data_IF_894734648547
#
_entry.id   IF_894734648547
#
_cell.length_a   1.000
_cell.length_b   1.000
_cell.length_c   1.000
_cell.angle_alpha   90.00
_cell.angle_beta   90.00
_cell.angle_gamma   90.00
#
_symmetry.space_group_name_H-M   'P 1'
#
loop_
_entity.id
_entity.type
_entity.pdbx_description
1 polymer ?
#
# COMPACT_ATOMS: atom_id res chain seq x y z
N UNK A 1 -42.60 -33.22 -4.24
CA UNK A 1 -41.80 -32.20 -4.71
C UNK A 1 -40.57 -33.54 -4.72
N UNK A 2 -40.23 -33.49 -5.91
CA UNK A 2 -39.36 -34.12 -6.26
C UNK A 2 -37.67 -34.20 -5.53
N UNK A 3 -37.10 -35.17 -5.24
CA UNK A 3 -36.02 -34.89 -4.74
C UNK A 3 -35.24 -35.62 -5.23
N UNK A 4 -34.50 -34.59 -5.92
CA UNK A 4 -32.87 -34.94 -7.10
C UNK A 4 -31.74 -34.64 -6.92
N UNK A 5 -31.50 -36.15 -5.93
CA UNK A 5 -30.03 -36.66 -5.61
C UNK A 5 -28.71 -36.46 -6.76
N UNK A 6 -28.14 -35.35 -6.80
CA UNK A 6 -27.05 -35.78 -7.84
C UNK A 6 -25.61 -36.44 -6.92
N UNK A 7 -25.78 -37.90 -8.62
CA UNK A 7 -24.65 -38.51 -8.85
C UNK A 7 -23.40 -37.94 -8.21
N UNK A 8 -22.61 -38.56 -7.31
CA UNK A 8 -21.34 -37.96 -6.57
C UNK A 8 -20.19 -37.69 -7.63
N UNK A 9 -20.29 -38.48 -9.00
CA UNK A 9 -19.55 -37.70 -10.25
C UNK A 9 -19.98 -36.30 -10.89
N UNK A 10 -21.46 -35.93 -10.86
CA UNK A 10 -21.65 -34.54 -11.26
C UNK A 10 -21.43 -33.84 -10.09
N UNK A 11 -21.11 -34.15 -8.79
CA UNK A 11 -21.12 -33.10 -8.24
C UNK A 11 -19.20 -32.81 -7.73
N UNK A 12 -18.87 -34.13 -8.14
CA UNK A 12 -17.05 -33.53 -8.07
C UNK A 12 -16.72 -32.90 -9.61
N UNK A 13 -17.69 -32.72 -10.38
CA UNK A 13 -16.99 -32.50 -12.07
C UNK A 13 -18.11 -30.50 -11.63
N UNK A 14 -18.80 -30.46 -10.71
CA UNK A 14 -19.10 -29.41 -10.74
C UNK A 14 -18.51 -28.41 -9.18
N UNK A 15 -18.15 -29.51 -8.46
CA UNK A 15 -16.91 -28.77 -7.77
C UNK A 15 -15.40 -28.44 -8.38
N UNK A 16 -15.24 -29.50 -8.97
CA UNK A 16 -13.97 -28.91 -9.96
C UNK A 16 -14.02 -27.86 -10.88
N UNK A 17 -14.86 -27.78 -11.45
CA UNK A 17 -15.59 -26.39 -12.25
C UNK A 17 -15.77 -25.29 -11.11
N UNK A 18 -16.70 -25.25 -9.62
CA UNK A 18 -16.26 -24.09 -8.69
C UNK A 18 -14.80 -23.87 -8.32
N UNK A 19 -14.39 -24.70 -8.21
CA UNK A 19 -12.52 -24.83 -7.48
C UNK A 19 -11.71 -23.81 -9.08
N UNK A 20 -12.47 -24.75 -10.32
CA UNK A 20 -11.56 -23.69 -11.36
C UNK A 20 -12.24 -22.31 -11.71
N UNK A 21 -13.54 -22.62 -11.33
CA UNK A 21 -14.49 -20.51 -11.88
C UNK A 21 -13.89 -19.88 -10.11
N UNK A 22 -13.56 -20.62 -8.87
CA UNK A 22 -12.82 -19.81 -7.68
C UNK A 22 -11.49 -19.29 -8.28
N UNK A 23 -11.00 -20.06 -8.70
CA UNK A 23 -9.56 -19.63 -9.48
C UNK A 23 -9.81 -17.84 -10.34
N UNK A 24 -10.96 -18.38 -11.24
CA UNK A 24 -11.19 -17.08 -12.35
C UNK A 24 -12.41 -16.01 -11.45
N UNK A 25 -12.89 -16.09 -10.07
CA UNK A 25 -13.14 -14.97 -9.33
C UNK A 25 -12.76 -14.95 -8.35
N UNK A 26 -11.27 -13.71 -8.60
CA UNK A 26 -10.83 -12.28 -8.34
C UNK A 26 -9.86 -11.94 -9.01
N UNK A 27 -9.47 -11.78 -10.06
CA UNK A 27 -8.70 -11.16 -11.09
C UNK A 27 -9.94 -9.77 -10.78
N UNK A 28 -10.08 -8.92 -9.64
CA UNK A 28 -9.27 -7.64 -10.05
C UNK A 28 -8.25 -7.32 -10.21
N UNK A 29 -7.78 -7.12 -11.24
CA UNK A 29 -6.42 -6.67 -11.77
C UNK A 29 -5.47 -5.97 -10.62
N UNK A 30 -5.20 -6.83 -9.22
CA UNK A 30 -4.04 -6.55 -8.39
C UNK A 30 -3.24 -6.04 -9.00
N UNK A 31 -3.09 -4.83 -9.37
CA UNK A 31 -1.68 -4.22 -9.98
C UNK A 31 -0.58 -3.76 -8.93
N UNK A 32 0.15 -5.18 -8.75
CA UNK A 32 0.89 -4.47 -7.87
C UNK A 32 2.25 -4.49 -9.17
N UNK A 33 3.01 -3.45 -9.09
CA UNK A 33 4.23 -2.88 -9.31
C UNK A 33 5.19 -3.20 -8.75
N UNK A 34 6.18 -3.85 -9.33
CA UNK A 34 7.52 -4.61 -8.72
C UNK A 34 8.61 -3.47 -9.28
N UNK A 35 9.15 -2.87 -8.47
CA UNK A 35 10.50 -1.96 -8.55
C UNK A 35 11.48 -2.24 -8.35
N UNK A 36 12.58 -2.76 -9.15
CA UNK A 36 13.85 -3.24 -8.92
C UNK A 36 14.33 -2.06 -8.17
N UNK A 37 15.12 -1.55 -7.26
CA UNK A 37 15.99 -0.62 -7.18
C UNK A 37 17.48 -1.06 -6.88
N UNK A 38 18.03 -0.84 -8.42
CA UNK A 38 19.79 -1.07 -8.87
C UNK A 38 20.73 -1.01 -8.08
N UNK A 39 20.79 -1.07 -7.03
CA UNK A 39 21.63 -0.98 -6.04
C UNK A 39 21.66 -1.98 -4.87
N UNK A 40 22.99 -2.65 -4.73
CA UNK A 40 22.69 -3.49 -3.47
C UNK A 40 23.01 -3.88 -2.29
N UNK A 41 23.13 -2.30 -1.53
CA UNK A 41 23.85 -2.22 -0.49
C UNK A 41 23.08 -1.17 0.94
N UNK A 42 22.12 -0.62 0.51
CA UNK A 42 21.31 0.42 2.01
C UNK A 42 19.51 0.33 1.93
N UNK A 43 19.55 -0.18 3.26
CA UNK A 43 18.16 -0.15 3.30
C UNK A 43 17.84 1.69 2.80
N UNK A 44 16.79 1.78 2.09
CA UNK A 44 16.12 3.56 2.15
C UNK A 44 15.80 3.56 3.61
N UNK A 45 16.43 5.16 4.11
CA UNK A 45 15.54 5.37 5.12
C UNK A 45 14.35 5.97 5.19
N UNK A 46 13.66 6.23 3.98
CA UNK A 46 12.53 6.99 3.70
C UNK A 46 12.27 6.95 2.56
N UNK A 47 10.47 6.41 2.45
CA UNK A 47 9.99 6.03 1.19
C UNK A 47 9.14 7.81 1.03
N UNK A 48 8.78 7.98 -0.52
CA UNK A 48 7.88 9.25 -0.71
C UNK A 48 7.09 9.00 -1.44
N UNK A 49 5.79 8.55 -1.54
CA UNK A 49 5.10 8.70 -2.28
C UNK A 49 4.15 9.80 -2.95
N UNK A 50 3.91 10.09 -4.14
CA UNK A 50 3.37 11.30 -4.18
C UNK A 50 1.47 10.71 -4.67
N UNK A 51 0.77 11.26 -4.27
CA UNK A 51 -0.82 11.22 -4.34
C UNK A 51 -1.09 11.86 -5.54
N UNK A 52 -1.80 11.62 -6.54
CA UNK A 52 -2.24 11.93 -7.56
C UNK A 52 -4.21 11.99 -7.49
N UNK A 53 -4.38 13.38 -7.38
CA UNK A 53 -5.65 13.84 -7.44
C UNK A 53 -6.65 13.17 -8.79
N UNK A 54 -7.47 13.35 -8.74
CA UNK A 54 -8.76 13.17 -9.90
C UNK A 54 -8.95 12.48 -10.88
N UNK A 55 -7.90 11.20 -10.21
CA UNK A 55 -8.06 9.94 -11.84
C UNK A 55 -9.07 8.96 -10.33
N UNK A 56 -10.09 8.08 -11.31
CA UNK A 56 -11.25 7.57 -11.00
C UNK A 56 -10.77 6.25 -10.51
N UNK A 57 -9.80 5.77 -9.65
CA UNK A 57 -9.37 4.79 -8.90
C UNK A 57 -9.12 5.14 -7.41
N UNK A 58 -10.43 4.71 -6.85
CA UNK A 58 -9.97 4.52 -5.15
C UNK A 58 -8.59 3.87 -4.77
N UNK A 59 -8.54 4.70 -3.96
CA UNK A 59 -6.95 3.98 -3.76
C UNK A 59 -7.74 2.89 -2.48
N UNK A 60 -7.86 1.38 -2.76
CA UNK A 60 -8.99 0.58 -1.99
C UNK A 60 -7.66 -0.15 -1.57
N UNK A 61 -6.55 0.15 -1.33
CA UNK A 61 -5.26 -0.54 -0.56
C UNK A 61 -3.84 0.41 -0.52
N UNK A 62 -3.97 0.94 0.57
CA UNK A 62 -2.80 2.02 0.59
C UNK A 62 -1.36 1.23 1.35
N UNK A 63 -1.15 -0.16 0.68
CA UNK A 63 0.09 -1.08 1.42
C UNK A 63 0.92 -0.84 0.31
N UNK A 64 2.33 -0.65 0.43
CA UNK A 64 3.66 -0.50 0.30
C UNK A 64 4.15 -2.07 0.71
N UNK A 65 4.73 -2.86 -0.22
CA UNK A 65 5.41 -3.92 0.51
C UNK A 65 7.21 -3.55 0.24
N UNK A 66 7.81 -3.48 0.89
CA UNK A 66 9.22 -3.45 0.47
C UNK A 66 9.77 -5.26 1.21
N UNK A 67 10.61 -6.20 0.39
CA UNK A 67 11.06 -7.36 0.84
C UNK A 67 9.56 -7.80 1.53
N UNK A 68 8.65 -8.28 0.90
CA UNK A 68 7.66 -8.71 1.16
C UNK A 68 7.00 -8.19 2.68
N UNK A 69 7.70 -6.65 3.65
CA UNK A 69 7.44 -5.97 4.65
C UNK A 69 6.52 -5.38 3.94
N UNK A 70 5.15 -5.10 4.10
CA UNK A 70 3.91 -4.05 4.27
C UNK A 70 4.22 -2.45 5.31
N UNK A 71 4.09 -1.79 4.61
CA UNK A 71 4.43 -0.62 5.33
C UNK A 71 2.96 0.55 4.73
N UNK A 72 2.69 1.54 5.44
CA UNK A 72 2.53 0.87 6.83
C UNK A 72 2.17 0.12 7.46
N UNK A 73 2.13 0.07 8.75
CA UNK A 73 2.08 -1.36 9.46
C UNK A 73 0.35 -1.85 9.61
N UNK A 74 0.01 -0.13 9.71
CA UNK A 74 -1.47 0.19 10.28
C UNK A 74 -2.04 0.97 9.30
N UNK A 75 -3.44 0.75 8.76
CA UNK A 75 -4.22 0.80 7.32
C UNK A 75 -4.49 2.86 7.92
N UNK A 76 -3.50 3.09 6.67
CA UNK A 76 -3.57 4.70 7.03
C UNK A 76 -4.84 5.36 6.83
N UNK A 77 -5.96 4.95 6.85
CA UNK A 77 -7.45 5.12 6.33
C UNK A 77 -7.67 6.54 6.00
N UNK A 78 -6.80 6.83 5.03
CA UNK A 78 -6.88 8.00 4.38
C UNK A 78 -8.53 8.52 3.60
N UNK A 79 -9.02 9.33 4.14
CA UNK A 79 -10.03 9.71 3.57
C UNK A 79 -10.39 11.02 3.44
N UNK A 80 -9.72 11.56 1.78
CA UNK A 80 -9.82 12.99 1.78
C UNK A 80 -11.29 13.83 1.71
N UNK A 81 -11.97 13.48 1.58
CA UNK A 81 -13.84 13.59 1.62
C UNK A 81 -14.05 14.22 3.14
N UNK A 82 -13.71 13.43 3.69
CA UNK A 82 -13.60 13.12 5.11
C UNK A 82 -12.85 14.86 5.88
N UNK A 83 -11.84 14.41 5.19
CA UNK A 83 -10.67 15.82 5.65
C UNK A 83 -10.32 15.03 6.48
N UNK A 84 -9.85 13.42 6.38
CA UNK A 84 -8.71 12.51 7.16
C UNK A 84 -7.78 12.38 6.66
N UNK A 85 -6.92 13.74 6.68
CA UNK A 85 -5.43 13.69 6.70
C UNK A 85 -4.52 14.36 7.51
N UNK A 86 -4.88 14.15 8.73
CA UNK A 86 -3.77 14.82 9.69
C UNK A 86 -2.92 14.51 9.43
N UNK A 87 -2.63 12.62 9.85
CA UNK A 87 -2.06 11.63 9.81
C UNK A 87 -0.85 12.05 8.72
N UNK A 88 -1.44 11.87 7.08
CA UNK A 88 -0.83 12.33 6.00
C UNK A 88 -0.27 13.40 6.30
N UNK A 89 -0.50 14.70 6.60
CA UNK A 89 0.41 16.04 7.35
C UNK A 89 1.24 16.04 8.04
N UNK A 90 1.30 14.84 9.48
CA UNK A 90 2.08 14.65 10.62
C UNK A 90 3.55 13.98 9.76
N UNK A 91 2.78 12.73 8.89
CA UNK A 91 4.42 12.55 8.66
C UNK A 91 5.32 13.14 7.48
N UNK A 92 4.34 13.59 6.53
CA UNK A 92 4.79 15.18 5.80
C UNK A 92 6.15 16.21 6.71
N UNK A 93 4.96 16.67 7.78
CA UNK A 93 5.68 17.34 8.71
C UNK A 93 7.13 16.64 9.36
N UNK A 94 6.81 15.37 9.97
CA UNK A 94 7.94 14.75 10.68
C UNK A 94 8.96 14.20 9.55
N UNK A 95 8.82 14.20 8.29
CA UNK A 95 9.93 13.92 7.29
C UNK A 95 11.20 14.67 7.72
N UNK A 96 10.93 16.06 7.62
CA UNK A 96 11.75 17.02 7.55
C UNK A 96 12.75 17.18 9.16
N UNK A 97 12.43 16.59 9.71
CA UNK A 97 12.51 16.86 11.14
C UNK A 97 13.58 15.54 11.64
N UNK A 98 13.20 14.29 10.72
CA UNK A 98 13.89 13.25 11.06
C UNK A 98 15.15 13.40 10.33
N UNK A 99 14.72 13.85 8.82
CA UNK A 99 15.76 13.85 8.04
C UNK A 99 16.75 14.65 7.65
N UNK A 100 16.62 16.24 8.46
CA UNK A 100 17.50 17.01 9.11
C UNK A 100 17.66 17.02 10.22
N UNK A 101 17.35 16.19 11.44
CA UNK A 101 17.97 15.57 12.28
C UNK A 101 18.01 17.28 13.34
N UNK A 102 16.62 17.79 13.24
CA UNK A 102 16.40 18.77 13.55
C UNK A 102 15.41 18.66 14.90
N UNK A 103 15.18 18.88 15.82
CA UNK A 103 14.41 19.21 17.09
C UNK A 103 13.22 20.22 17.07
N UNK A 104 12.79 20.58 15.97
CA UNK A 104 12.02 21.80 15.26
C UNK A 104 10.92 21.23 13.88
N UNK A 105 9.32 21.08 13.98
CA UNK A 105 9.07 20.78 12.72
C UNK A 105 9.06 22.43 11.70
N UNK A 106 9.24 22.29 10.70
CA UNK A 106 9.57 23.43 9.77
C UNK A 106 8.54 23.54 8.33
N UNK A 107 7.52 22.98 8.68
CA UNK A 107 6.47 22.55 7.15
C UNK A 107 7.11 23.51 6.42
N UNK A 108 7.15 23.59 5.06
CA UNK A 108 7.03 24.71 4.25
C UNK A 108 5.63 24.93 3.59
N UNK A 109 4.66 24.21 3.29
CA UNK A 109 3.25 24.08 3.50
C UNK A 109 2.51 24.10 4.10
N UNK A 110 1.27 24.57 4.02
CA UNK A 110 0.41 24.45 5.18
C UNK A 110 -0.85 23.36 5.08
N UNK A 111 -1.34 22.35 6.17
CA UNK A 111 -2.62 21.50 5.84
C UNK A 111 -2.90 21.89 4.45
N UNK A 112 -3.76 22.74 4.52
CA UNK A 112 -4.67 23.15 3.29
C UNK A 112 -4.11 22.94 1.81
N UNK A 113 -2.50 23.67 1.60
CA UNK A 113 -1.64 23.81 0.83
C UNK A 113 -0.89 22.43 0.16
N UNK A 114 -0.24 22.21 1.18
CA UNK A 114 0.05 20.37 1.38
C UNK A 114 -1.48 19.39 0.83
N UNK A 115 -2.47 19.50 1.17
CA UNK A 115 -3.63 18.40 0.71
C UNK A 115 -3.65 18.84 -0.76
N UNK A 116 -3.49 20.48 -1.05
CA UNK A 116 -3.84 21.14 -2.50
C UNK A 116 -3.12 20.54 -3.30
N UNK A 117 -1.89 20.63 -3.49
CA UNK A 117 -0.81 20.68 -4.35
C UNK A 117 0.32 19.36 -4.35
N UNK A 118 0.24 18.62 -3.08
CA UNK A 118 1.43 17.95 -3.11
C UNK A 118 1.02 17.04 -1.91
N UNK A 119 -0.43 15.91 -1.91
CA UNK A 119 -0.76 15.12 -0.66
C UNK A 119 0.39 14.06 -1.23
N UNK A 120 1.67 14.24 -0.47
CA UNK A 120 2.80 13.09 -0.14
C UNK A 120 2.49 11.92 0.86
N UNK A 121 2.55 10.80 1.18
CA UNK A 121 2.61 10.04 1.85
C UNK A 121 4.61 9.54 2.29
N UNK A 122 4.65 9.85 3.67
CA UNK A 122 6.30 9.79 4.26
C UNK A 122 6.28 8.86 4.84
N UNK A 123 7.05 7.56 4.60
CA UNK A 123 7.29 6.36 5.76
C UNK A 123 8.65 6.10 5.65
N UNK A 124 8.91 6.73 7.04
CA UNK A 124 10.28 6.19 7.58
C UNK A 124 10.59 4.70 8.14
N UNK A 125 11.26 4.06 7.21
CA UNK A 125 11.55 2.74 7.55
C UNK A 125 12.84 2.64 8.70
N UNK A 126 13.03 3.87 9.16
CA UNK A 126 14.51 3.36 10.08
C UNK A 126 13.19 3.54 11.47
N UNK A 127 12.69 3.95 11.99
CA UNK A 127 11.57 3.06 12.92
C UNK A 127 11.08 1.53 12.86
N UNK A 128 10.79 1.20 11.76
CA UNK A 128 10.23 0.07 11.51
C UNK A 128 11.19 -1.16 12.07
N UNK A 129 10.82 -1.72 12.90
CA UNK A 129 11.20 -3.22 13.44
C UNK A 129 11.66 -3.93 12.30
N UNK A 130 13.07 -4.17 11.03
CA UNK A 130 12.88 -5.09 10.42
C UNK A 130 13.92 -6.12 10.72
N UNK A 131 13.79 -7.14 10.53
CA UNK A 131 14.32 -8.42 10.55
C UNK A 131 15.10 -8.59 9.39
N UNK A 132 14.20 -8.05 8.11
CA UNK A 132 14.90 -8.74 6.64
C UNK A 132 16.24 -7.66 6.75
N UNK A 133 17.05 -8.91 6.38
CA UNK A 133 18.47 -8.96 6.06
C UNK A 133 18.45 -8.15 4.71
N UNK A 134 19.62 -6.96 4.97
CA UNK A 134 20.12 -6.69 3.78
C UNK A 134 20.42 -6.61 2.31
N UNK A 135 19.18 -6.79 1.22
CA UNK A 135 19.15 -7.69 0.61
C UNK A 135 18.82 -6.73 -1.04
N UNK A 136 18.73 -7.32 -2.11
CA UNK A 136 18.14 -6.27 -3.33
C UNK A 136 17.10 -5.67 -2.57
N UNK A 137 16.54 -4.67 -2.49
CA UNK A 137 15.12 -3.53 -2.20
C UNK A 137 14.32 -4.05 -3.21
N UNK A 138 13.37 -5.05 -3.04
CA UNK A 138 12.07 -5.47 -4.03
C UNK A 138 11.08 -4.10 -3.74
N UNK A 139 10.49 -3.40 -3.93
CA UNK A 139 9.42 -2.65 -3.69
C UNK A 139 8.01 -2.90 -4.78
N UNK A 140 7.33 -3.53 -4.02
CA UNK A 140 5.65 -3.42 -4.74
C UNK A 140 4.83 -2.86 -4.25
N UNK A 141 4.15 -2.25 -4.91
CA UNK A 141 3.08 -1.00 -4.53
C UNK A 141 1.60 -2.14 -5.21
N UNK A 142 0.88 -2.45 -3.95
CA UNK A 142 -0.50 -2.67 -3.97
C UNK A 142 -1.47 -1.64 -4.32
N UNK A 143 -1.94 -1.49 -5.38
CA UNK A 143 -3.12 -0.51 -5.49
C UNK A 143 -4.69 -0.93 -5.98
#
# INVERSE_FOLDING_TARGET
VPHITVDDEERLKLLKLIEKEKSLTRNHKKSSVELEAGSKLEKPRFIIIGLQKERKNSLEKDCIFLNSIAYPYDNLNLDFTKNNFTLLYDMYTSFQESYYEKNIRNPILSPSTFLSNAPIVVIDTTKQNDSATASSVDVQLEI
#
